data_IF_460030084131
#
_entry.id   IF_460030084131
#
_cell.length_a   1.000
_cell.length_b   1.000
_cell.length_c   1.000
_cell.angle_alpha   90.00
_cell.angle_beta   90.00
_cell.angle_gamma   90.00
#
_symmetry.space_group_name_H-M   'P 1'
#
loop_
_entity.id
_entity.type
_entity.pdbx_description
1 polymer ?
#
# COMPACT_ATOMS: atom_id res chain seq x y z
N UNK A 1 -17.64 -0.36 -15.26
CA UNK A 1 -16.85 -0.28 -15.79
C UNK A 1 -15.43 0.28 -14.21
N UNK A 2 -14.56 -0.32 -13.18
CA UNK A 2 -13.94 0.30 -12.37
C UNK A 2 -12.92 1.32 -13.03
N UNK A 3 -12.39 1.17 -14.03
CA UNK A 3 -11.76 2.48 -14.52
C UNK A 3 -11.90 3.61 -14.90
N UNK A 4 -12.80 3.52 -15.96
CA UNK A 4 -13.59 4.54 -15.65
C UNK A 4 -14.41 5.04 -14.46
N UNK A 5 -14.40 4.41 -13.27
CA UNK A 5 -14.75 5.30 -11.61
C UNK A 5 -12.99 5.91 -11.44
N UNK A 6 -12.04 5.12 -11.74
CA UNK A 6 -11.05 5.94 -11.15
C UNK A 6 -10.49 7.11 -11.48
N UNK A 7 -11.10 6.76 -13.70
CA UNK A 7 -10.38 7.93 -13.85
C UNK A 7 -11.20 9.51 -13.90
N UNK A 8 -12.45 9.19 -13.39
CA UNK A 8 -13.55 10.42 -13.08
C UNK A 8 -13.11 10.65 -11.74
N UNK A 9 -12.76 9.55 -10.89
CA UNK A 9 -12.08 10.28 -9.29
C UNK A 9 -10.89 11.48 -9.09
N UNK A 10 -9.84 10.91 -10.00
CA UNK A 10 -8.70 11.64 -10.54
C UNK A 10 -9.09 12.89 -11.14
N UNK A 11 -9.62 12.99 -12.04
CA UNK A 11 -10.18 14.07 -12.57
C UNK A 11 -11.07 14.98 -11.88
N UNK A 12 -12.24 14.50 -10.94
CA UNK A 12 -12.75 15.40 -9.69
C UNK A 12 -11.72 16.04 -8.84
N UNK A 13 -10.96 15.38 -8.80
CA UNK A 13 -10.04 15.10 -7.40
C UNK A 13 -8.81 16.58 -7.76
N UNK A 14 -8.58 16.82 -8.68
CA UNK A 14 -7.80 17.39 -9.54
C UNK A 14 -9.20 18.91 -9.62
N UNK A 15 -10.01 18.96 -10.03
CA UNK A 15 -11.02 19.88 -10.21
C UNK A 15 -11.14 20.52 -8.74
N UNK A 16 -11.58 19.42 -8.08
CA UNK A 16 -11.78 19.96 -6.71
C UNK A 16 -10.27 20.55 -5.72
N UNK A 17 -9.37 20.87 -6.44
CA UNK A 17 -8.71 21.85 -5.84
C UNK A 17 -8.58 23.66 -6.08
N UNK A 18 -9.48 23.83 -6.84
CA UNK A 18 -10.43 24.92 -6.57
C UNK A 18 -11.77 25.11 -5.92
N UNK A 19 -12.00 24.08 -5.67
CA UNK A 19 -13.25 23.70 -4.24
C UNK A 19 -12.87 24.94 -3.02
N UNK A 20 -14.25 25.40 -2.80
CA UNK A 20 -14.13 25.82 -1.12
C UNK A 20 -13.68 25.21 -0.20
N UNK A 21 -13.59 25.80 1.18
CA UNK A 21 -13.55 24.81 2.15
C UNK A 21 -14.99 23.95 2.72
N UNK A 22 -15.78 24.51 2.42
CA UNK A 22 -16.82 24.21 2.89
C UNK A 22 -17.33 22.26 2.08
N UNK A 23 -17.28 22.60 0.45
CA UNK A 23 -17.25 21.27 -0.65
C UNK A 23 -16.25 20.40 -0.07
N UNK A 24 -14.90 21.23 0.46
CA UNK A 24 -13.83 19.99 0.68
C UNK A 24 -14.23 18.93 2.07
N UNK A 25 -14.49 19.85 3.13
CA UNK A 25 -14.99 19.45 4.26
C UNK A 25 -16.54 18.18 3.95
N UNK A 26 -17.05 18.61 3.27
CA UNK A 26 -18.16 17.72 2.78
C UNK A 26 -17.97 16.54 2.05
N UNK A 27 -16.77 16.37 1.07
CA UNK A 27 -15.97 15.34 0.74
C UNK A 27 -15.29 14.58 1.90
N UNK A 28 -14.56 15.03 2.46
CA UNK A 28 -13.78 14.35 3.80
C UNK A 28 -14.86 13.61 4.57
N UNK A 29 -15.82 14.18 4.79
CA UNK A 29 -16.78 13.51 6.19
C UNK A 29 -17.56 12.63 5.21
N UNK A 30 -17.80 12.58 3.88
CA UNK A 30 -18.23 11.34 2.98
C UNK A 30 -17.10 10.30 2.96
N UNK A 31 -16.23 11.00 2.99
CA UNK A 31 -14.73 9.56 2.69
C UNK A 31 -14.72 8.79 3.98
N UNK A 32 -15.12 9.75 5.16
CA UNK A 32 -14.96 9.04 6.45
C UNK A 32 -16.41 8.24 6.77
N UNK A 33 -17.55 8.61 6.44
CA UNK A 33 -18.63 7.50 6.15
C UNK A 33 -18.37 6.62 5.68
N UNK A 34 -17.66 6.46 4.12
CA UNK A 34 -17.77 5.49 3.57
C UNK A 34 -16.66 4.95 4.29
N UNK A 35 -15.75 4.92 4.75
CA UNK A 35 -14.60 4.56 5.75
C UNK A 35 -15.19 3.28 6.18
N UNK A 36 -15.86 4.34 7.15
CA UNK A 36 -16.56 3.25 8.04
C UNK A 36 -17.71 2.52 8.17
N UNK A 37 -18.37 2.26 6.68
CA UNK A 37 -18.94 1.39 6.02
C UNK A 37 -18.22 0.21 5.82
N UNK A 38 -16.88 0.24 5.02
CA UNK A 38 -15.94 -0.55 3.98
C UNK A 38 -15.50 -1.26 5.82
N UNK A 39 -15.01 -0.23 6.57
CA UNK A 39 -14.40 -0.65 8.10
C UNK A 39 -15.74 -2.07 8.64
N UNK A 40 -16.54 -1.41 8.84
CA UNK A 40 -17.79 -3.10 9.16
C UNK A 40 -17.67 -3.77 8.44
N UNK A 41 -17.83 -3.91 7.03
CA UNK A 41 -18.22 -5.07 6.27
C UNK A 41 -16.58 -5.75 6.12
N UNK A 42 -15.71 -5.03 6.35
CA UNK A 42 -13.88 -5.90 6.98
C UNK A 42 -14.17 -6.40 7.85
N UNK A 43 -14.62 -6.44 9.18
CA UNK A 43 -14.99 -6.68 10.47
C UNK A 43 -15.93 -8.09 10.45
N UNK A 44 -16.65 -8.22 9.80
CA UNK A 44 -17.45 -9.09 9.42
C UNK A 44 -17.06 -10.24 8.33
N UNK A 45 -15.71 -9.84 7.35
CA UNK A 45 -15.43 -10.60 6.58
C UNK A 45 -14.49 -12.02 7.18
N UNK A 46 -14.39 -12.12 8.72
CA UNK A 46 -13.79 -13.13 9.22
C UNK A 46 -14.62 -14.52 8.95
N UNK A 47 -16.01 -14.02 9.28
CA UNK A 47 -16.78 -15.28 9.18
C UNK A 47 -17.44 -15.64 8.24
N UNK A 48 -17.57 -14.90 6.84
CA UNK A 48 -17.55 -15.34 5.59
C UNK A 48 -16.45 -16.39 5.10
N UNK A 49 -14.88 -15.65 5.50
CA UNK A 49 -13.66 -16.47 5.25
C UNK A 49 -13.69 -18.00 6.13
N UNK A 50 -14.02 -17.96 7.19
CA UNK A 50 -14.42 -18.94 8.12
C UNK A 50 -15.09 -19.83 7.46
N UNK A 51 -16.14 -19.64 7.00
CA UNK A 51 -17.14 -20.49 5.94
C UNK A 51 -16.56 -20.97 5.11
N UNK A 52 -16.19 -19.74 4.30
CA UNK A 52 -15.36 -20.28 3.12
C UNK A 52 -14.37 -21.49 3.20
N UNK A 53 -13.46 -21.28 4.13
CA UNK A 53 -12.20 -22.34 4.52
C UNK A 53 -12.27 -23.59 4.59
N UNK A 54 -13.97 -23.42 6.22
CA UNK A 54 -14.00 -24.99 6.60
C UNK A 54 -15.08 -25.63 5.39
N UNK A 55 -15.62 -25.21 4.09
CA UNK A 55 -16.31 -25.41 3.24
C UNK A 55 -14.96 -26.30 1.98
N UNK A 56 -13.98 -25.63 2.29
CA UNK A 56 -13.07 -26.11 0.98
C UNK A 56 -12.30 -26.75 1.72
N UNK A 57 -11.53 -27.17 2.79
CA UNK A 57 -11.12 -28.12 3.48
C UNK A 57 -12.12 -29.21 3.37
N UNK A 58 -13.20 -28.62 3.82
CA UNK A 58 -14.12 -30.18 3.73
C UNK A 58 -14.72 -30.85 2.47
N UNK A 59 -13.78 -30.54 1.25
CA UNK A 59 -14.32 -30.50 -0.05
C UNK A 59 -13.10 -31.32 -0.48
N UNK A 60 -12.20 -30.76 -0.14
CA UNK A 60 -10.64 -30.85 -1.23
C UNK A 60 -9.59 -30.99 -0.11
N UNK A 61 -9.70 -31.00 1.17
CA UNK A 61 -8.84 -31.25 2.28
C UNK A 61 -7.53 -30.10 2.09
N UNK A 62 -6.87 -30.52 3.37
CA UNK A 62 -5.79 -29.68 3.64
C UNK A 62 -4.28 -29.08 3.04
N UNK A 63 -4.21 -29.73 1.49
CA UNK A 63 -3.44 -29.83 0.42
C UNK A 63 -3.87 -28.10 -0.30
N UNK A 64 -5.03 -27.95 -0.14
CA UNK A 64 -4.96 -26.90 -1.32
C UNK A 64 -4.71 -25.24 -0.21
N UNK A 65 -4.15 -25.38 0.76
CA UNK A 65 -3.48 -24.44 1.51
C UNK A 65 -2.06 -24.20 0.77
N UNK A 66 -1.61 -25.24 0.31
CA UNK A 66 0.02 -25.16 -0.60
C UNK A 66 0.22 -24.29 -1.51
N UNK A 67 -0.85 -23.53 -2.54
CA UNK A 67 -0.65 -22.47 -3.21
C UNK A 67 -0.77 -21.59 -2.67
N UNK A 68 -1.31 -21.33 -1.26
CA UNK A 68 -1.05 -20.06 -0.82
C UNK A 68 0.03 -19.45 -0.32
N UNK A 69 0.86 -20.84 0.45
CA UNK A 69 2.23 -20.86 0.45
C UNK A 69 3.09 -19.97 -0.30
N UNK A 70 2.63 -20.03 -1.65
CA UNK A 70 3.91 -19.60 -2.25
C UNK A 70 2.88 -18.59 -2.73
N UNK A 71 1.97 -18.36 -3.04
CA UNK A 71 1.62 -16.63 -3.29
C UNK A 71 2.31 -15.93 -2.17
N UNK A 72 1.57 -16.18 -0.61
CA UNK A 72 2.69 -15.22 0.31
C UNK A 72 4.30 -15.10 0.08
N UNK A 73 4.65 -16.49 -0.23
CA UNK A 73 5.93 -16.35 -0.52
C UNK A 73 6.31 -15.06 -1.69
N UNK A 74 5.55 -15.07 -2.81
CA UNK A 74 5.71 -14.19 -3.99
C UNK A 74 5.75 -12.67 -3.53
N UNK A 75 4.63 -12.68 -2.60
CA UNK A 75 4.42 -10.73 -2.43
C UNK A 75 5.24 -10.66 -1.16
N UNK A 76 5.65 -11.52 -0.27
CA UNK A 76 6.67 -10.87 1.05
C UNK A 76 7.90 -10.75 0.44
N UNK A 77 8.32 -11.83 -0.42
CA UNK A 77 9.25 -11.55 -1.44
C UNK A 77 9.56 -10.24 -2.30
N UNK A 78 8.50 -9.90 -2.76
CA UNK A 78 8.54 -8.65 -3.62
C UNK A 78 8.18 -7.40 -2.81
N UNK A 79 7.91 -7.59 -1.38
CA UNK A 79 8.05 -6.39 -0.19
C UNK A 79 9.20 -6.65 0.09
N UNK A 80 9.62 -7.37 0.08
CA UNK A 80 11.23 -7.30 0.84
C UNK A 80 12.38 -7.08 -0.25
N UNK A 81 12.01 -7.42 -1.09
CA UNK A 81 12.66 -6.92 -2.48
C UNK A 81 12.63 -5.64 -2.48
N UNK A 82 11.50 -5.27 -2.84
CA UNK A 82 11.39 -3.42 -2.42
C UNK A 82 11.96 -2.84 -1.24
N UNK A 83 11.97 -3.19 -0.22
CA UNK A 83 11.98 -2.77 1.67
C UNK A 83 13.72 -2.70 1.10
N UNK A 84 14.46 -3.82 0.81
CA UNK A 84 15.86 -4.30 1.07
C UNK A 84 16.56 -3.65 0.02
N UNK A 85 16.06 -3.71 -1.25
CA UNK A 85 16.78 -3.38 -2.77
C UNK A 85 16.42 -2.09 -3.22
N UNK A 86 15.73 -2.02 -3.51
CA UNK A 86 14.77 -1.13 -4.03
C UNK A 86 14.88 0.51 -3.41
N UNK A 87 14.37 0.15 -2.81
CA UNK A 87 14.23 1.57 -1.66
C UNK A 87 15.59 2.31 -0.86
N UNK A 88 16.43 1.00 -0.54
CA UNK A 88 18.19 1.54 -0.55
C UNK A 88 18.69 2.07 -1.54
N UNK A 89 18.58 1.52 -2.47
CA UNK A 89 19.08 1.73 -4.14
C UNK A 89 18.72 3.48 -4.74
N UNK A 90 17.20 3.65 -4.77
CA UNK A 90 17.02 4.80 -4.40
C UNK A 90 17.24 6.37 -3.32
N UNK A 91 17.63 5.49 -2.09
CA UNK A 91 18.18 6.51 -1.13
C UNK A 91 19.40 6.59 -1.17
N UNK A 92 20.70 5.31 -1.90
CA UNK A 92 21.74 5.48 -2.23
C UNK A 92 22.20 6.70 -3.56
N UNK A 93 20.89 6.51 -4.41
CA UNK A 93 21.11 7.55 -5.92
C UNK A 93 20.85 8.91 -4.94
N UNK A 94 19.89 8.96 -4.28
CA UNK A 94 19.81 10.79 -3.96
C UNK A 94 20.95 11.05 -2.44
N UNK A 95 21.28 10.53 -1.76
CA UNK A 95 22.23 10.37 -0.53
C UNK A 95 23.68 10.59 -0.48
N UNK A 96 23.93 9.77 -2.09
CA UNK A 96 25.31 9.01 -2.38
C UNK A 96 26.55 8.72 -0.85
N UNK A 97 25.43 7.44 -0.12
CA UNK A 97 26.20 7.37 0.60
C UNK A 97 25.41 5.97 1.07
N UNK A 98 25.82 4.99 2.10
CA UNK A 98 25.55 3.72 2.54
C UNK A 98 23.62 4.27 3.36
N UNK A 99 22.70 4.16 2.38
CA UNK A 99 21.70 3.57 2.72
C UNK A 99 21.21 2.72 4.31
N UNK A 100 21.85 1.50 4.51
CA UNK A 100 21.26 0.82 5.36
C UNK A 100 21.47 1.06 6.51
N UNK A 101 22.14 1.97 7.21
CA UNK A 101 21.92 2.55 8.84
C UNK A 101 19.81 3.06 8.99
N UNK A 102 20.58 4.08 7.74
CA UNK A 102 18.85 4.71 7.81
C UNK A 102 17.38 3.89 7.86
N UNK A 103 17.72 2.52 6.53
CA UNK A 103 16.66 2.08 6.19
C UNK A 103 16.24 1.02 7.09
N UNK A 104 17.42 0.62 7.97
CA UNK A 104 16.66 -0.69 9.40
C UNK A 104 16.50 0.27 10.32
N UNK A 105 17.02 1.38 10.82
CA UNK A 105 16.28 2.47 11.41
C UNK A 105 14.75 2.59 11.37
N UNK A 106 14.22 2.58 10.15
CA UNK A 106 13.19 2.88 9.59
C UNK A 106 12.21 1.86 9.77
N UNK A 107 12.91 0.69 9.22
CA UNK A 107 12.42 -0.76 9.49
C UNK A 107 11.97 -1.14 10.49
N UNK A 108 13.06 -0.92 11.80
CA UNK A 108 13.11 -1.48 12.96
C UNK A 108 12.01 -0.40 13.72
N UNK A 109 11.81 0.89 13.82
CA UNK A 109 11.31 1.98 14.78
C UNK A 109 9.75 2.35 14.33
N UNK A 110 9.55 2.20 13.06
CA UNK A 110 8.56 2.15 12.18
C UNK A 110 8.08 1.45 12.36
N UNK A 111 8.61 0.20 10.81
CA UNK A 111 7.84 -1.03 10.28
C UNK A 111 7.77 -1.58 11.54
N UNK A 112 7.70 -1.78 12.31
CA UNK A 112 7.89 -2.86 13.33
C UNK A 112 6.36 -2.67 13.65
N UNK A 113 6.22 -1.52 14.24
CA UNK A 113 4.97 -0.92 15.05
C UNK A 113 3.66 -1.14 14.19
N UNK A 114 3.86 -0.49 12.34
CA UNK A 114 2.92 -0.74 11.23
C UNK A 114 2.79 -1.97 11.26
N UNK A 115 3.60 -2.75 10.75
CA UNK A 115 3.14 -3.97 11.17
C UNK A 115 1.88 -5.18 12.14
N UNK A 116 2.18 -4.70 13.57
CA UNK A 116 1.04 -4.87 14.76
C UNK A 116 -0.19 -4.02 14.05
N UNK A 117 -0.09 -2.97 13.93
CA UNK A 117 -0.65 -1.96 14.21
C UNK A 117 -2.20 -2.02 12.67
N UNK A 118 -1.70 -2.53 11.63
CA UNK A 118 -1.90 -2.80 9.78
C UNK A 118 -3.10 -1.25 9.77
N UNK A 119 -1.94 -0.65 10.35
CA UNK A 119 -2.66 1.17 10.37
C UNK A 119 -1.46 2.13 10.08
N UNK A 120 -1.03 2.66 8.68
CA UNK A 120 -0.10 3.93 8.71
C UNK A 120 -0.83 5.27 9.16
N UNK A 121 -1.96 5.19 9.29
CA UNK A 121 -2.88 6.41 9.68
C UNK A 121 -2.35 6.35 11.17
N UNK A 122 -2.38 4.86 12.04
CA UNK A 122 -1.93 4.97 13.56
C UNK A 122 -0.52 4.91 13.42
N UNK A 123 0.56 5.13 12.98
CA UNK A 123 1.63 5.07 12.68
C UNK A 123 2.02 6.65 12.56
N UNK A 124 1.56 7.59 12.13
CA UNK A 124 1.70 8.72 12.08
C UNK A 124 2.53 9.51 13.13
N UNK A 125 2.09 9.24 14.12
CA UNK A 125 2.83 9.99 15.66
C UNK A 125 4.01 9.05 15.94
N UNK A 126 4.19 8.29 15.94
CA UNK A 126 5.81 7.10 15.73
C UNK A 126 6.64 7.36 14.65
N UNK A 127 5.79 7.95 13.87
CA UNK A 127 6.57 8.07 12.57
C UNK A 127 7.17 10.09 12.67
N UNK A 128 6.48 10.53 12.96
CA UNK A 128 6.80 12.26 13.61
C UNK A 128 7.73 11.67 14.78
N UNK A 129 7.84 11.39 15.65
CA UNK A 129 8.81 11.05 16.55
C UNK A 129 10.04 10.62 16.28
N UNK A 130 9.74 9.94 15.29
CA UNK A 130 11.15 8.83 14.76
C UNK A 130 11.71 9.99 13.65
N UNK A 131 11.31 11.07 12.98
CA UNK A 131 11.72 11.82 12.02
C UNK A 131 12.76 13.01 13.15
N UNK A 132 11.79 13.26 14.23
CA UNK A 132 12.77 13.97 15.29
C UNK A 132 13.57 13.56 15.66
N UNK A 133 13.88 12.11 16.01
CA UNK A 133 14.87 11.79 16.41
C UNK A 133 16.37 11.52 15.33
N UNK A 134 15.53 11.42 14.61
CA UNK A 134 16.62 11.81 13.06
C UNK A 134 16.97 13.09 12.50
N UNK A 135 16.31 13.91 13.78
CA UNK A 135 17.26 15.33 13.26
C UNK A 135 16.87 15.68 11.85
N UNK A 136 15.62 15.52 11.03
CA UNK A 136 14.58 16.06 10.45
C UNK A 136 14.24 17.33 10.54
N UNK A 137 14.13 18.31 9.73
CA UNK A 137 13.35 19.53 9.98
C UNK A 137 12.06 19.52 10.14
N UNK A 138 11.46 19.90 11.50
CA UNK A 138 9.95 20.36 11.63
C UNK A 138 8.88 20.67 10.08
N UNK A 139 9.30 21.62 9.51
CA UNK A 139 8.62 21.65 8.75
C UNK A 139 8.58 20.94 7.14
N UNK A 140 9.58 19.71 7.17
CA UNK A 140 9.51 18.71 6.48
C UNK A 140 8.45 17.55 6.78
N UNK A 141 8.63 16.81 8.02
CA UNK A 141 8.39 15.76 8.36
C UNK A 141 6.57 16.08 8.78
N UNK A 142 6.19 17.26 9.45
CA UNK A 142 4.86 17.52 9.68
C UNK A 142 3.74 17.01 8.74
N UNK A 143 4.20 17.63 7.59
CA UNK A 143 3.57 17.69 5.89
C UNK A 143 3.72 16.46 5.18
N UNK A 144 4.65 15.93 5.04
CA UNK A 144 5.11 14.63 4.47
C UNK A 144 4.88 13.54 5.02
N UNK A 145 4.90 13.55 6.26
CA UNK A 145 4.35 12.21 7.15
C UNK A 145 3.04 11.72 6.84
N UNK A 146 2.14 12.36 7.33
CA UNK A 146 0.57 12.33 7.05
C UNK A 146 -0.02 12.73 5.74
N UNK A 147 1.07 13.00 4.77
CA UNK A 147 0.23 13.03 3.22
C UNK A 147 1.02 11.72 2.86
N UNK A 148 2.49 10.80 3.26
CA UNK A 148 2.75 9.93 3.16
C UNK A 148 1.74 8.78 3.37
N UNK A 149 1.80 8.65 5.04
CA UNK A 149 0.48 7.91 4.97
C UNK A 149 -0.87 7.27 4.32
N UNK A 150 -0.83 8.41 3.61
CA UNK A 150 -2.23 8.57 2.61
C UNK A 150 -1.58 7.97 0.68
N UNK A 151 -0.33 8.19 0.48
CA UNK A 151 -0.01 7.87 -0.66
C UNK A 151 0.89 7.17 -1.06
N UNK A 152 1.45 6.98 -0.08
CA UNK A 152 2.98 6.12 -0.36
C UNK A 152 2.59 4.79 0.45
N UNK A 153 1.72 3.96 -0.65
CA UNK A 153 1.41 2.85 -0.40
C UNK A 153 1.92 1.93 -1.64
N UNK A 154 3.36 1.76 -1.41
CA UNK A 154 3.92 0.53 -2.71
C UNK A 154 3.63 -0.65 -1.97
N UNK A 155 3.48 -0.97 -0.97
CA UNK A 155 3.18 -2.56 -0.32
C UNK A 155 1.70 -2.71 -1.08
N UNK A 156 0.48 -1.82 -1.02
CA UNK A 156 -0.58 -1.97 -1.54
C UNK A 156 -0.92 -2.07 -2.82
N UNK A 157 0.01 -1.48 -3.41
CA UNK A 157 0.50 -1.42 -5.04
C UNK A 157 1.30 -3.10 -5.62
N UNK A 158 1.95 -3.53 -4.78
CA UNK A 158 2.54 -5.09 -5.15
C UNK A 158 1.12 -5.57 -4.26
N UNK A 159 0.10 -5.39 -3.30
CA UNK A 159 -0.53 -6.32 -3.01
C UNK A 159 -1.43 -6.40 -4.44
N UNK A 160 -2.07 -5.44 -4.68
CA UNK A 160 -3.21 -5.40 -6.14
C UNK A 160 -2.39 -6.00 -7.43
N UNK A 161 -1.21 -5.52 -7.55
CA UNK A 161 -0.13 -6.52 -8.58
C UNK A 161 -0.32 -8.30 -8.58
N UNK A 162 0.19 -8.24 -7.56
CA UNK A 162 0.35 -9.47 -7.33
C UNK A 162 -0.47 -10.68 -7.19
N UNK A 163 -1.84 -10.31 -6.34
CA UNK A 163 -2.99 -11.12 -6.53
C UNK A 163 -3.96 -10.85 -7.85
N UNK A 164 -3.91 -9.88 -8.56
CA UNK A 164 -4.34 -9.89 -9.59
C UNK A 164 -3.79 -10.94 -10.72
N UNK A 165 -1.81 -10.85 -10.44
CA UNK A 165 -1.65 -11.67 -11.63
C UNK A 165 -1.47 -12.44 -11.17
N UNK A 166 -1.16 -13.37 -9.56
CA UNK A 166 -1.44 -14.82 -9.10
C UNK A 166 -3.35 -15.66 -10.04
N UNK A 167 -3.97 -14.68 -10.02
CA UNK A 167 -5.30 -14.92 -10.47
C UNK A 167 -5.47 -15.11 -12.07
N UNK A 168 -4.68 -13.84 -12.74
CA UNK A 168 -4.67 -14.60 -14.00
C UNK A 168 -3.58 -15.59 -14.18
N UNK A 169 -2.73 -16.33 -13.53
CA UNK A 169 -1.95 -17.00 -13.57
C UNK A 169 -3.07 -18.76 -13.75
N UNK A 170 -3.69 -18.15 -12.37
CA UNK A 170 -4.51 -19.65 -12.08
C UNK A 170 -5.43 -20.28 -12.87
N UNK A 171 -6.11 -19.18 -13.10
CA UNK A 171 -7.02 -19.23 -14.65
C UNK A 171 -6.80 -19.37 -16.22
N UNK A 172 -5.35 -19.55 -16.09
CA UNK A 172 -4.58 -19.32 -17.32
C UNK A 172 -4.87 -18.58 -18.42
N UNK A 173 -5.12 -16.91 -17.78
CA UNK A 173 -5.44 -15.77 -18.72
C UNK A 173 -4.06 -15.03 -19.20
N UNK A 174 -3.77 -15.04 -20.50
CA UNK A 174 -2.24 -14.88 -20.82
C UNK A 174 -2.20 -13.20 -20.34
N UNK A 175 -1.64 -12.70 -19.92
CA UNK A 175 -0.81 -11.51 -19.89
C UNK A 175 -0.05 -10.52 -20.15
N UNK A 176 -0.06 -9.93 -20.96
CA UNK A 176 0.86 -9.33 -22.46
C UNK A 176 1.42 -8.57 -21.80
N UNK A 177 2.73 -7.91 -21.75
CA UNK A 177 3.62 -7.20 -20.88
C UNK A 177 3.48 -5.91 -20.54
N UNK A 178 2.63 -5.41 -21.59
CA UNK A 178 2.07 -4.05 -22.06
C UNK A 178 0.70 -4.00 -20.58
N UNK A 179 -0.38 -4.81 -20.79
CA UNK A 179 -1.29 -5.26 -19.52
C UNK A 179 -0.60 -5.36 -17.91
N UNK A 180 1.24 -5.47 -17.87
CA UNK A 180 1.06 -6.00 -16.53
C UNK A 180 1.68 -4.64 -15.98
N UNK A 181 2.43 -3.46 -17.37
CA UNK A 181 2.78 -2.28 -16.81
C UNK A 181 1.61 -1.50 -16.39
N UNK A 182 0.49 -1.62 -17.51
CA UNK A 182 -0.84 -0.83 -16.95
C UNK A 182 -1.26 -1.13 -15.45
N UNK A 183 -1.43 -2.47 -15.63
CA UNK A 183 -1.49 -2.92 -13.81
C UNK A 183 -0.61 -2.25 -13.44
N UNK A 184 0.77 -2.35 -13.23
CA UNK A 184 1.46 -1.58 -12.15
C UNK A 184 0.82 -0.38 -12.20
N UNK A 185 1.00 0.51 -12.87
CA UNK A 185 0.16 1.71 -12.86
C UNK A 185 -1.03 1.96 -12.39
N UNK A 186 -1.59 1.49 -12.96
CA UNK A 186 -3.22 1.64 -12.26
C UNK A 186 -2.99 1.16 -10.86
N UNK A 187 -2.55 0.11 -10.56
CA UNK A 187 -2.41 -0.60 -8.70
C UNK A 187 -1.77 0.79 -8.23
N UNK A 188 -0.52 1.76 -8.45
CA UNK A 188 -0.04 2.48 -7.69
C UNK A 188 -0.69 3.52 -7.30
N UNK A 189 -1.55 4.29 -8.60
CA UNK A 189 -2.85 5.08 -8.58
C UNK A 189 -3.85 4.90 -7.49
N UNK A 190 -4.18 3.39 -7.88
CA UNK A 190 -5.41 2.64 -6.73
C UNK A 190 -4.92 3.09 -5.45
N UNK A 191 -4.18 2.30 -5.47
CA UNK A 191 -2.94 2.32 -3.99
C UNK A 191 -2.69 3.68 -2.94
N UNK A 192 -2.88 4.63 -3.70
CA UNK A 192 -2.74 6.16 -3.28
C UNK A 192 -4.08 6.77 -2.71
N UNK A 193 -5.09 6.13 -3.35
CA UNK A 193 -6.25 6.49 -3.13
C UNK A 193 -7.35 5.17 -1.96
N UNK A 194 -6.67 4.41 -1.61
CA UNK A 194 -6.92 3.28 -0.54
C UNK A 194 -6.55 4.02 0.95
N UNK A 195 -6.30 4.80 0.70
CA UNK A 195 -6.11 5.13 2.30
C UNK A 195 -5.90 4.24 3.37
N UNK A 196 -4.75 4.57 4.12
CA UNK A 196 -3.89 3.65 5.32
C UNK A 196 -4.57 2.65 5.59
N UNK A 197 -5.77 2.23 5.92
CA UNK A 197 -6.07 1.62 6.72
C UNK A 197 -6.67 -0.09 6.34
N UNK A 198 -6.19 -1.14 7.10
CA UNK A 198 -6.71 -2.57 7.01
C UNK A 198 -7.75 -2.54 6.19
N UNK A 199 -6.78 -3.77 4.97
CA UNK A 199 -7.40 -4.15 3.98
C UNK A 199 -7.75 -3.05 2.76
N UNK A 200 -7.52 -2.05 2.64
CA UNK A 200 -7.86 -1.06 1.82
C UNK A 200 -7.76 -1.46 0.49
N UNK A 201 -6.10 -2.18 -0.14
CA UNK A 201 -5.12 -2.87 -1.31
C UNK A 201 -6.53 -3.65 -2.24
N UNK A 202 -7.35 -4.36 -1.44
CA UNK A 202 -8.10 -5.35 -1.35
C UNK A 202 -9.66 -4.91 -1.90
N UNK A 203 -10.07 -4.19 -1.80
CA UNK A 203 -10.90 -3.54 -2.37
C UNK A 203 -11.03 -3.04 -3.87
N UNK A 204 -9.47 -3.24 -4.10
CA UNK A 204 -9.07 -2.76 -5.57
C UNK A 204 -9.18 -3.75 -6.63
N UNK A 205 -8.95 -4.64 -6.25
CA UNK A 205 -8.64 -6.12 -7.03
C UNK A 205 -9.39 -6.14 -8.16
N UNK A 206 -10.85 -5.71 -8.21
CA UNK A 206 -11.60 -6.02 -8.65
C UNK A 206 -11.19 -4.78 -9.88
N UNK A 207 -10.55 -3.92 -10.03
CA UNK A 207 -10.44 -3.13 -11.07
C UNK A 207 -9.16 -3.81 -11.55
N UNK A 208 -7.96 -4.13 -11.14
CA UNK A 208 -7.37 -4.72 -11.10
C UNK A 208 -7.26 -6.20 -12.78
N UNK A 209 -8.28 -6.61 -11.65
CA UNK A 209 -8.49 -8.30 -12.92
C UNK A 209 -9.36 -7.71 -13.59
N UNK A 210 -10.58 -6.38 -13.49
CA UNK A 210 -11.30 -6.30 -14.89
C UNK A 210 -10.53 -6.05 -16.23
N UNK A 211 -8.77 -4.86 -15.75
CA UNK A 211 -8.06 -4.78 -16.79
C UNK A 211 -7.74 -6.37 -17.47
N UNK A 212 -7.49 -7.02 -16.84
CA UNK A 212 -6.94 -8.20 -17.00
C UNK A 212 -8.04 -9.33 -18.26
N UNK A 213 -9.20 -8.76 -18.23
CA UNK A 213 -10.33 -9.52 -18.21
C UNK A 213 -10.33 -10.31 -17.74
N UNK A 214 -10.52 -10.66 -16.24
CA UNK A 214 -11.24 -11.23 -14.89
C UNK A 214 -12.30 -11.05 -15.14
N UNK A 215 -13.53 -11.65 -14.66
CA UNK A 215 -14.71 -11.63 -14.23
C UNK A 215 -15.13 -11.27 -12.41
N UNK A 216 -15.63 -10.64 -12.76
CA UNK A 216 -16.22 -10.27 -10.87
C UNK A 216 -16.37 -10.99 -10.12
N UNK A 217 -16.35 -12.79 -10.75
CA UNK A 217 -17.10 -13.99 -9.96
C UNK A 217 -15.40 -14.59 -9.23
N UNK A 218 -14.61 -14.59 -10.23
CA UNK A 218 -13.30 -15.13 -9.50
C UNK A 218 -12.46 -13.64 -9.27
N UNK A 219 -12.79 -12.58 -9.41
CA UNK A 219 -12.38 -10.97 -8.45
C UNK A 219 -12.68 -11.86 -7.17
N UNK A 220 -14.09 -11.69 -6.92
CA UNK A 220 -14.31 -11.85 -5.38
C UNK A 220 -13.53 -13.09 -4.76
N UNK A 221 -13.59 -14.19 -5.65
CA UNK A 221 -12.63 -15.60 -5.00
C UNK A 221 -11.33 -14.47 -4.27
N UNK A 222 -10.58 -13.98 -5.35
CA UNK A 222 -8.90 -13.36 -4.95
C UNK A 222 -9.37 -12.62 -3.91
N UNK A 223 -10.13 -11.43 -3.85
CA UNK A 223 -10.24 -10.90 -2.71
C UNK A 223 -11.11 -11.97 -0.95
N UNK A 224 -11.51 -13.11 -1.40
CA UNK A 224 -11.61 -13.82 -0.32
C UNK A 224 -10.20 -14.43 0.06
N UNK A 225 -9.13 -14.97 -0.88
CA UNK A 225 -7.88 -15.17 -0.49
C UNK A 225 -6.97 -14.33 0.11
N UNK A 226 -7.28 -13.04 -0.20
CA UNK A 226 -6.39 -11.90 0.18
C UNK A 226 -6.87 -11.43 1.57
N UNK A 227 -8.49 -12.02 1.65
CA UNK A 227 -8.88 -11.47 3.15
C UNK A 227 -8.24 -12.52 3.96
N UNK A 228 -8.41 -13.86 3.72
CA UNK A 228 -7.90 -15.17 4.54
C UNK A 228 -6.40 -14.86 4.84
N UNK A 229 -5.32 -14.29 3.63
CA UNK A 229 -4.01 -14.16 3.85
C UNK A 229 -3.73 -12.95 4.54
N UNK A 230 -4.71 -12.09 4.85
CA UNK A 230 -4.58 -10.50 5.49
C UNK A 230 -4.08 -10.63 6.37
N UNK A 231 -3.71 -11.21 7.81
CA UNK A 231 -2.97 -11.25 8.58
C UNK A 231 -1.71 -10.77 8.65
N UNK A 232 -1.11 -11.71 7.61
CA UNK A 232 0.39 -11.33 7.21
C UNK A 232 0.50 -10.66 6.46
N UNK A 233 -0.46 -10.43 5.05
CA UNK A 233 -0.11 -9.48 4.17
C UNK A 233 -0.31 -8.10 4.08
N UNK A 234 -1.56 -7.52 5.14
CA UNK A 234 -1.74 -6.44 5.24
C UNK A 234 -0.79 -5.79 6.69
N UNK A 235 0.26 -6.75 7.43
CA UNK A 235 1.09 -6.50 8.12
C UNK A 235 2.48 -5.75 7.68
N UNK A 236 2.81 -6.76 6.48
CA UNK A 236 3.65 -6.31 5.78
C UNK A 236 3.50 -5.47 4.77
N UNK A 237 2.40 -5.46 4.37
CA UNK A 237 2.36 -4.04 3.67
C UNK A 237 2.18 -2.70 4.31
N UNK A 238 1.77 -2.39 5.20
CA UNK A 238 1.48 -1.44 6.28
C UNK A 238 2.99 -1.48 6.62
N UNK A 239 4.11 -2.34 7.10
CA UNK A 239 5.06 -2.29 7.39
C UNK A 239 6.19 -1.55 6.30
N UNK A 240 5.99 -1.75 4.64
CA UNK A 240 6.81 -1.28 3.59
C UNK A 240 6.27 -0.14 3.32
N UNK A 241 4.86 0.33 3.75
CA UNK A 241 4.45 1.66 3.54
C UNK A 241 4.70 2.82 4.56
N UNK A 242 4.34 2.66 5.65
CA UNK A 242 4.79 3.36 6.45
C UNK A 242 6.41 3.36 7.67
N UNK A 243 7.25 2.64 7.22
CA UNK A 243 8.45 2.73 7.17
C UNK A 243 9.33 3.54 6.19
N UNK A 244 9.08 3.35 4.86
CA UNK A 244 9.04 4.09 3.37
C UNK A 244 8.93 5.21 3.62
N UNK A 245 7.74 5.89 4.34
CA UNK A 245 7.25 7.45 4.82
C UNK A 245 8.62 8.04 5.34
N UNK A 246 8.83 7.55 6.51
CA UNK A 246 9.90 8.23 6.99
C UNK A 246 11.17 7.86 6.02
N UNK A 247 11.65 7.23 5.69
CA UNK A 247 12.90 6.80 4.33
C UNK A 247 13.17 7.76 3.75
N UNK A 248 11.80 8.34 3.09
CA UNK A 248 11.55 9.44 2.41
C UNK A 248 11.74 10.69 2.64
N UNK A 249 11.46 10.68 3.15
CA UNK A 249 11.28 12.11 4.06
C UNK A 249 12.60 12.43 4.78
N UNK A 250 13.26 11.58 5.54
CA UNK A 250 14.78 11.73 5.70
C UNK A 250 15.79 11.89 4.61
N UNK A 251 15.59 11.02 3.32
CA UNK A 251 16.15 11.05 2.63
C UNK A 251 16.48 12.27 1.64
N UNK A 252 15.31 13.33 1.51
CA UNK A 252 14.16 14.53 1.08
C UNK A 252 15.05 15.34 1.69
N UNK A 253 14.74 15.33 2.92
CA UNK A 253 15.70 16.60 3.76
C UNK A 253 16.71 16.76 3.85
N UNK A 254 17.35 15.79 4.10
CA UNK A 254 19.11 15.52 3.89
C UNK A 254 19.50 15.77 3.04
N UNK A 255 19.33 15.63 1.94
CA UNK A 255 19.70 16.19 0.27
C UNK A 255 20.03 17.41 0.25
N UNK A 256 18.12 17.60 1.05
CA UNK A 256 18.13 19.46 1.16
C UNK A 256 19.17 20.18 1.75
N UNK A 257 19.73 19.95 3.19
CA UNK A 257 20.14 20.51 3.94
C UNK A 257 21.47 20.31 3.57
N UNK A 258 22.00 19.32 2.72
CA UNK A 258 23.36 19.41 2.00
C UNK A 258 23.44 20.22 0.65
N UNK A 259 22.72 20.61 0.24
CA UNK A 259 22.77 21.54 -0.92
C UNK A 259 22.93 23.34 -0.59
N UNK A 260 22.02 23.71 0.95
CA UNK A 260 21.94 24.61 1.30
C UNK A 260 23.27 24.92 2.00
N UNK A 261 24.25 23.99 3.19
CA UNK A 261 25.37 23.95 3.64
C UNK A 261 26.51 24.34 2.15
N UNK A 262 26.12 23.40 1.41
CA UNK A 262 26.76 23.80 -0.02
C UNK A 262 27.07 25.25 -0.45
N UNK A 263 25.80 25.89 -0.28
CA UNK A 263 25.84 27.17 -1.08
C UNK A 263 26.16 27.98 -0.30
N UNK A 264 25.84 28.08 1.13
CA UNK A 264 26.66 28.96 2.27
C UNK A 264 28.15 29.10 2.50
N UNK A 265 28.62 27.90 1.88
CA UNK A 265 30.10 27.58 2.01
C UNK A 265 30.89 28.02 0.89
N UNK A 266 30.09 29.17 -0.26
CA UNK A 266 30.66 28.98 -1.57
C UNK A 266 30.64 31.12 -1.62
#
# INVERSE_FOLDING_TARGET
NYIGILAWAILAGVALRHANSVTKTVLDDAARVIHYVVSLVIRIAPYGVFGLVTATVATTGFSTFAPYARLIAVLLGSMAVVALIVNPLMVWAILRQNPYPLVWRCLTQSGIPAFFTRSSAANIPINLDLCEELHIREETYSISIPLGATINMAGAAITIAVLSLAAANTIHVPVHPLNALLLCFLATLGAAGASGVPGGSLMLIPMACSLLGIDGQTSAQVIAIGVLIGIIQDSAETALNSSSDVLFTAAADLADQRKTAAVSAS
#
